data_IF_947372597444
#
_entry.id   IF_947372597444
#
_cell.length_a   1.000
_cell.length_b   1.000
_cell.length_c   1.000
_cell.angle_alpha   90.00
_cell.angle_beta   90.00
_cell.angle_gamma   90.00
#
_symmetry.space_group_name_H-M   'P 1'
#
loop_
_entity.id
_entity.type
_entity.pdbx_description
1 polymer ?
#
# COMPACT_ATOMS: atom_id res chain seq x y z
N UNK A 1 -24.04 -24.23 4.02
CA UNK A 1 -23.67 -22.83 2.45
C UNK A 1 -22.24 -22.48 3.41
N UNK A 2 -21.19 -22.99 2.49
CA UNK A 2 -19.76 -22.38 3.11
C UNK A 2 -19.79 -20.83 3.26
N UNK A 3 -18.69 -20.57 4.01
CA UNK A 3 -18.82 -18.67 3.92
C UNK A 3 -18.31 -18.52 2.71
N UNK A 4 -18.89 -17.12 2.34
CA UNK A 4 -18.64 -17.05 1.14
C UNK A 4 -17.20 -16.07 1.20
N UNK A 5 -16.25 -16.80 0.83
CA UNK A 5 -15.03 -16.44 0.90
C UNK A 5 -14.76 -15.50 -0.96
N UNK A 6 -15.02 -14.13 -0.92
CA UNK A 6 -15.33 -13.66 -1.69
C UNK A 6 -14.26 -13.79 -3.29
N UNK A 7 -15.27 -14.62 -4.08
CA UNK A 7 -14.11 -15.29 -5.44
C UNK A 7 -13.88 -13.67 -6.06
N UNK A 8 -12.80 -12.92 -5.98
CA UNK A 8 -12.98 -11.65 -6.34
C UNK A 8 -12.43 -12.11 -8.05
N UNK A 9 -13.14 -11.77 -9.04
CA UNK A 9 -12.87 -11.69 -10.22
C UNK A 9 -11.28 -11.14 -10.83
N UNK A 10 -10.78 -11.39 -11.54
CA UNK A 10 -9.89 -11.50 -12.47
C UNK A 10 -10.05 -10.11 -13.75
N UNK A 11 -9.61 -8.42 -13.51
CA UNK A 11 -9.39 -7.96 -14.87
C UNK A 11 -8.07 -7.61 -14.94
N UNK A 12 -8.88 -7.16 -16.43
CA UNK A 12 -7.10 -6.24 -17.41
C UNK A 12 -6.96 -5.01 -16.88
N UNK A 13 -6.09 -5.00 -15.67
CA UNK A 13 -5.83 -2.99 -15.53
C UNK A 13 -4.68 -2.65 -16.25
N UNK A 14 -5.04 -1.79 -16.62
CA UNK A 14 -3.36 -1.22 -17.61
C UNK A 14 -2.91 0.14 -16.53
N UNK A 15 -1.54 0.03 -16.57
CA UNK A 15 -0.92 0.83 -15.78
C UNK A 15 -0.93 2.05 -16.45
N UNK A 16 -1.48 3.25 -15.77
CA UNK A 16 -1.59 4.44 -16.18
C UNK A 16 -0.05 5.43 -16.27
N UNK A 17 1.29 5.13 -15.89
CA UNK A 17 2.20 5.02 -16.29
C UNK A 17 3.41 4.53 -17.30
N UNK A 18 3.07 3.12 -17.34
CA UNK A 18 3.88 2.28 -18.16
C UNK A 18 3.09 1.74 -19.55
N UNK A 19 1.09 1.51 -19.29
CA UNK A 19 0.27 1.00 -20.40
C UNK A 19 1.16 0.13 -20.30
N UNK A 20 1.40 -0.73 -19.00
CA UNK A 20 1.45 -2.52 -18.99
C UNK A 20 0.20 -2.99 -18.84
N UNK A 21 -0.53 -4.11 -19.77
CA UNK A 21 -1.58 -4.75 -19.38
C UNK A 21 -1.26 -5.67 -17.83
N UNK A 22 -1.61 -6.01 -17.01
CA UNK A 22 -1.66 -7.35 -15.77
C UNK A 22 -2.91 -7.00 -15.51
N UNK A 23 -3.00 -8.76 -15.35
CA UNK A 23 -3.83 -9.54 -14.80
C UNK A 23 -4.19 -9.35 -13.36
N UNK A 24 -4.96 -8.51 -12.96
CA UNK A 24 -5.17 -8.44 -11.55
C UNK A 24 -6.26 -8.91 -10.88
N UNK A 25 -6.79 -9.25 -9.77
CA UNK A 25 -7.87 -9.25 -9.46
C UNK A 25 -8.48 -7.65 -8.73
N UNK A 26 -9.93 -7.96 -8.79
CA UNK A 26 -11.15 -6.82 -8.67
C UNK A 26 -10.94 -5.45 -7.93
N UNK A 27 -10.23 -6.13 -6.13
CA UNK A 27 -9.53 -5.60 -5.49
C UNK A 27 -8.69 -4.93 -5.89
N UNK A 28 -7.81 -5.32 -6.43
CA UNK A 28 -6.27 -4.53 -6.47
C UNK A 28 -6.42 -3.47 -7.60
N UNK A 29 -7.10 -4.00 -8.77
CA UNK A 29 -7.70 -3.24 -9.93
C UNK A 29 -7.97 -2.09 -9.35
N UNK A 30 -8.51 -2.05 -8.23
CA UNK A 30 -9.47 -0.74 -7.62
C UNK A 30 -8.99 0.35 -6.46
N UNK A 31 -8.00 -0.57 -5.96
CA UNK A 31 -6.87 0.20 -4.96
C UNK A 31 -5.82 1.34 -5.78
N UNK A 32 -5.36 0.28 -7.16
CA UNK A 32 -4.50 1.12 -7.64
C UNK A 32 -5.01 2.24 -8.78
N UNK A 33 -6.09 2.29 -9.26
CA UNK A 33 -6.81 3.36 -10.20
C UNK A 33 -7.83 4.00 -9.56
N UNK A 34 -7.80 3.96 -8.49
CA UNK A 34 -9.20 4.86 -7.76
C UNK A 34 -8.47 4.88 -6.20
N UNK A 35 -8.78 4.02 -5.60
CA UNK A 35 -8.83 4.45 -3.38
C UNK A 35 -7.35 5.32 -3.53
N UNK A 36 -6.36 4.50 -4.01
CA UNK A 36 -4.73 5.14 -3.85
C UNK A 36 -4.66 6.80 -4.12
N UNK A 37 -5.65 7.13 -5.04
CA UNK A 37 -5.49 8.39 -5.82
C UNK A 37 -6.03 9.72 -4.89
N UNK A 38 -7.32 9.01 -4.48
CA UNK A 38 -8.18 9.60 -2.83
C UNK A 38 -7.30 10.46 -2.39
N UNK A 39 -7.72 11.94 -1.66
CA UNK A 39 -6.76 12.79 -0.95
C UNK A 39 -7.22 12.17 0.64
N UNK A 40 -7.72 11.64 0.92
CA UNK A 40 -8.28 10.47 2.16
C UNK A 40 -7.45 9.02 2.11
N UNK A 41 -6.70 9.03 1.03
CA UNK A 41 -6.57 7.29 0.95
C UNK A 41 -5.08 7.45 2.94
N UNK A 42 -4.65 8.42 2.72
CA UNK A 42 -3.47 8.21 3.74
C UNK A 42 -3.78 9.84 4.73
N UNK A 43 -5.33 10.02 5.42
CA UNK A 43 -5.73 10.63 6.54
C UNK A 43 -4.27 11.41 7.62
N UNK A 44 -4.21 12.41 8.10
CA UNK A 44 -3.70 12.72 9.25
C UNK A 44 -3.48 12.36 10.57
N UNK A 45 -4.82 11.87 11.02
CA UNK A 45 -5.56 10.71 11.72
C UNK A 45 -4.98 9.17 11.66
N UNK A 46 -4.84 8.97 10.51
CA UNK A 46 -4.48 7.39 9.83
C UNK A 46 -3.73 6.95 10.67
N UNK A 47 -3.62 5.86 11.68
CA UNK A 47 -2.36 5.60 12.74
C UNK A 47 -0.76 4.99 11.88
N UNK A 48 -0.02 5.29 12.20
CA UNK A 48 1.47 5.44 11.39
C UNK A 48 1.77 4.24 10.20
N UNK A 49 1.27 2.72 11.59
CA UNK A 49 1.50 1.73 10.99
C UNK A 49 0.80 1.77 9.37
N UNK A 50 -0.74 1.71 9.45
CA UNK A 50 -1.59 2.09 8.46
C UNK A 50 -1.22 3.11 7.31
N UNK A 51 -0.82 3.96 7.76
CA UNK A 51 -0.42 4.70 6.85
C UNK A 51 1.50 4.38 5.90
N UNK A 52 1.75 3.67 6.61
CA UNK A 52 2.93 2.99 5.62
C UNK A 52 2.55 1.36 5.15
N UNK A 53 1.47 0.95 5.87
CA UNK A 53 0.84 0.33 5.00
C UNK A 53 0.27 0.50 3.43
N UNK A 54 -0.62 1.39 3.36
CA UNK A 54 -1.14 1.84 2.31
C UNK A 54 -0.36 2.32 1.52
N UNK A 55 0.63 3.35 2.26
CA UNK A 55 2.03 4.03 0.96
C UNK A 55 2.66 2.90 0.36
N UNK A 56 2.98 1.78 0.62
CA UNK A 56 3.73 0.74 0.16
C UNK A 56 2.35 0.02 -0.90
N UNK A 57 1.25 -0.20 -0.31
CA UNK A 57 0.18 -1.00 -1.63
C UNK A 57 0.01 -0.18 -2.54
N UNK A 58 -0.08 1.63 -2.76
CA UNK A 58 -0.33 2.71 -3.63
C UNK A 58 0.97 2.65 -4.08
N UNK A 59 1.92 2.01 -3.97
CA UNK A 59 3.23 2.04 -4.83
C UNK A 59 3.66 0.70 -5.06
N UNK A 60 2.56 0.11 -5.38
CA UNK A 60 2.71 -1.31 -5.74
C UNK A 60 3.60 -2.71 -5.08
N UNK A 61 3.27 -2.27 -3.47
CA UNK A 61 4.54 -3.16 -2.80
C UNK A 61 5.99 -2.66 -3.17
N UNK A 62 6.55 -1.63 -4.07
CA UNK A 62 7.85 -1.28 -4.41
C UNK A 62 8.80 -1.32 -2.86
N UNK A 63 9.81 -2.02 -2.53
CA UNK A 63 10.64 -1.13 -1.37
C UNK A 63 10.54 0.10 -1.37
N UNK A 64 10.54 0.24 -0.04
CA UNK A 64 11.19 1.78 0.32
C UNK A 64 11.91 1.95 1.38
N UNK A 65 12.24 2.87 1.60
CA UNK A 65 13.47 3.22 2.71
C UNK A 65 12.46 4.45 3.99
N UNK A 66 12.70 4.16 5.02
CA UNK A 66 12.11 4.97 6.01
C UNK A 66 12.19 6.33 5.71
N UNK A 67 12.99 6.95 4.79
CA UNK A 67 13.15 8.24 3.99
C UNK A 67 12.36 8.75 2.94
N UNK A 68 12.06 7.54 2.06
CA UNK A 68 10.69 7.66 1.25
C UNK A 68 9.47 7.53 2.05
N UNK A 69 9.30 6.61 2.74
CA UNK A 69 8.12 6.72 3.37
C UNK A 69 7.60 7.88 4.19
N UNK A 70 8.10 8.66 4.91
CA UNK A 70 8.39 10.04 5.57
C UNK A 70 7.68 11.34 4.45
N UNK A 71 8.78 10.82 3.14
CA UNK A 71 8.05 12.35 2.02
C UNK A 71 6.81 11.95 1.37
N UNK A 72 6.16 10.14 1.56
CA UNK A 72 5.09 10.34 0.93
C UNK A 72 4.01 10.44 2.14
N UNK A 73 4.25 9.92 3.22
CA UNK A 73 3.06 10.36 4.48
C UNK A 73 2.87 11.78 4.73
N UNK A 74 3.89 12.47 4.65
CA UNK A 74 4.25 13.57 5.19
C UNK A 74 4.19 14.33 6.94
N UNK A 75 4.60 13.19 7.09
CA UNK A 75 4.38 13.10 9.15
C UNK A 75 5.44 12.18 9.69
N UNK A 76 5.85 12.52 10.88
CA UNK A 76 7.06 11.57 11.59
C UNK A 76 8.32 11.63 11.10
N UNK A 77 9.25 11.30 11.52
CA UNK A 77 10.44 11.43 11.14
C UNK A 77 11.38 9.80 10.80
N UNK A 78 11.74 9.58 9.67
CA UNK A 78 12.35 8.29 9.78
C UNK A 78 12.88 7.52 10.61
N UNK A 79 13.14 7.88 11.64
CA UNK A 79 14.16 6.88 12.53
C UNK A 79 12.95 6.42 13.54
N UNK A 80 11.70 7.21 13.79
CA UNK A 80 10.32 6.72 14.10
C UNK A 80 9.60 5.39 13.14
N UNK A 81 9.77 5.95 11.90
CA UNK A 81 9.31 5.23 11.00
C UNK A 81 10.32 3.31 10.97
N UNK A 82 11.37 3.60 11.17
CA UNK A 82 12.34 2.52 11.44
C UNK A 82 12.03 1.62 12.48
N UNK A 83 11.93 2.30 13.73
CA UNK A 83 11.45 1.39 14.87
C UNK A 83 10.80 1.04 14.70
N UNK A 84 9.45 1.62 14.12
CA UNK A 84 8.05 1.19 14.03
C UNK A 84 8.42 -0.70 13.33
N UNK A 85 8.47 -0.56 12.28
CA UNK A 85 8.93 -1.29 11.17
C UNK A 85 10.22 -2.56 11.81
N UNK A 86 11.46 -2.27 12.87
CA UNK A 86 12.25 -3.40 12.55
C UNK A 86 11.70 -4.07 14.31
N UNK A 87 10.41 -3.29 15.21
CA UNK A 87 10.17 -3.89 16.12
C UNK A 87 9.78 -5.13 16.20
N UNK A 88 8.64 -5.41 15.30
CA UNK A 88 7.66 -6.40 14.18
C UNK A 88 7.48 -6.27 13.62
N UNK A 89 7.07 -7.23 12.84
CA UNK A 89 6.07 -7.26 11.28
C UNK A 89 4.62 -6.88 11.72
N UNK A 90 4.38 -5.35 10.38
CA UNK A 90 3.05 -5.08 10.86
C UNK A 90 2.52 -5.29 9.77
N UNK A 91 1.03 -5.45 9.35
CA UNK A 91 0.56 -5.77 7.97
C UNK A 91 1.14 -6.55 7.11
N UNK A 92 2.33 -7.41 7.97
CA UNK A 92 3.29 -8.47 7.10
C UNK A 92 4.27 -7.70 6.25
N UNK A 93 4.26 -6.41 6.80
CA UNK A 93 5.73 -5.94 5.92
C UNK A 93 7.14 -6.87 6.74
N UNK A 94 7.76 -6.63 5.55
CA UNK A 94 9.42 -7.01 6.36
C UNK A 94 9.78 -6.21 5.26
N UNK A 95 11.50 -6.10 5.90
CA UNK A 95 12.27 -5.56 4.96
C UNK A 95 12.80 -6.52 3.52
N UNK A 96 13.03 -5.67 2.34
CA UNK A 96 13.44 -6.23 1.42
C UNK A 96 15.01 -6.78 1.29
N UNK A 97 15.17 -8.01 0.50
CA UNK A 97 16.46 -8.77 0.38
C UNK A 97 17.56 -7.01 -0.52
#
# INVERSE_FOLDING_TARGET
MSPTDGNLEQVDFVDPQTAEVRRLNELWARLLSHCSQQPEYVEPNTPLTAAIFRTLLASGNRPMTPKELQRRIGRSDPETILRILAVRPHYGILPAE
#
